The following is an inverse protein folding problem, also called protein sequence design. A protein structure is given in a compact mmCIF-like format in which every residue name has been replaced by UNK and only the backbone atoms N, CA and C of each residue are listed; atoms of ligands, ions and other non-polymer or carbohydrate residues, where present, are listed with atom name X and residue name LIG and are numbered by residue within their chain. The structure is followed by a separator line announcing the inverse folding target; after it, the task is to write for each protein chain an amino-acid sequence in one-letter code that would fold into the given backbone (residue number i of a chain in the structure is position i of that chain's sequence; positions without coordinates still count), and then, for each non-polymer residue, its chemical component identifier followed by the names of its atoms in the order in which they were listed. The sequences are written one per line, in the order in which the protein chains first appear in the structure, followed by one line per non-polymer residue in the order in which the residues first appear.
data_IF_132455210701
#
_entry.id   IF_132455210701
#
_cell.length_a   1.000
_cell.length_b   1.000
_cell.length_c   1.000
_cell.angle_alpha   90.00
_cell.angle_beta   90.00
_cell.angle_gamma   90.00
#
_symmetry.space_group_name_H-M   'P 1'
#
loop_
_entity.id
_entity.type
_entity.pdbx_description
1 polymer ?
#
# COMPACT_ATOMS: atom_id res chain seq x y z
N UNK A 1 -15.41 -21.00 -8.60
CA UNK A 1 -15.40 -19.60 -7.88
C UNK A 1 -16.45 -18.67 -8.88
N UNK A 2 -17.20 -17.91 -8.56
CA UNK A 2 -18.01 -17.20 -8.97
C UNK A 2 -17.61 -16.03 -9.86
N UNK A 3 -18.28 -15.64 -11.02
CA UNK A 3 -17.83 -14.71 -11.79
C UNK A 3 -17.71 -13.20 -10.86
N UNK A 4 -17.71 -12.76 -9.96
CA UNK A 4 -17.67 -11.62 -9.30
C UNK A 4 -16.18 -11.73 -9.03
N UNK A 5 -15.80 -12.54 -8.93
CA UNK A 5 -13.77 -12.54 -8.85
C UNK A 5 -12.65 -11.66 -9.66
N UNK A 6 -13.86 -11.29 -10.88
CA UNK A 6 -13.27 -11.00 -12.35
C UNK A 6 -12.64 -9.60 -12.07
N UNK A 7 -13.36 -8.92 -11.36
CA UNK A 7 -12.79 -7.76 -10.92
C UNK A 7 -11.51 -7.34 -9.47
N UNK A 8 -11.53 -8.50 -9.33
CA UNK A 8 -10.95 -8.76 -8.31
C UNK A 8 -9.34 -9.57 -8.14
N UNK A 9 -8.37 -8.63 -7.60
CA UNK A 9 -6.88 -9.30 -6.89
C UNK A 9 -6.55 -9.75 -6.48
N UNK A 10 -5.39 -10.07 -6.31
CA UNK A 10 -4.65 -10.63 -5.04
C UNK A 10 -3.15 -9.81 -5.12
N UNK A 11 -2.55 -8.98 -3.99
CA UNK A 11 -1.25 -8.28 -4.57
C UNK A 11 -0.79 -9.79 -3.23
N UNK A 12 0.86 -10.37 -3.97
CA UNK A 12 1.08 -11.60 -2.81
C UNK A 12 2.81 -10.69 -2.65
N UNK A 13 2.76 -10.77 -1.97
CA UNK A 13 4.62 -10.19 -1.59
C UNK A 13 4.89 -11.19 -0.72
N UNK A 14 6.55 -11.58 -0.82
CA UNK A 14 7.21 -12.10 -0.11
C UNK A 14 8.02 -11.69 0.37
N UNK A 15 8.35 -12.29 1.79
CA UNK A 15 9.55 -11.30 2.66
C UNK A 15 10.75 -11.96 2.13
N UNK A 16 11.82 -11.31 2.64
CA UNK A 16 13.06 -11.11 2.09
C UNK A 16 13.63 -12.05 3.08
N UNK A 17 13.71 -13.01 3.00
CA UNK A 17 13.97 -14.12 3.84
C UNK A 17 14.29 -15.89 3.20
N UNK A 18 14.54 -16.70 3.61
CA UNK A 18 15.12 -18.03 3.57
C UNK A 18 14.34 -18.86 3.92
N UNK A 19 13.67 -18.43 5.13
CA UNK A 19 12.79 -19.31 6.09
C UNK A 19 11.36 -18.97 6.21
N UNK A 20 10.24 -18.97 5.38
CA UNK A 20 9.16 -18.58 5.21
C UNK A 20 8.07 -19.24 6.83
N UNK A 21 7.55 -18.35 7.32
CA UNK A 21 6.56 -18.86 8.72
C UNK A 21 5.26 -19.27 8.02
N UNK A 22 5.39 -18.73 6.78
CA UNK A 22 3.70 -19.33 6.66
C UNK A 22 3.26 -18.14 5.79
N UNK A 23 1.85 -18.08 5.22
CA UNK A 23 1.17 -17.15 4.40
C UNK A 23 0.40 -16.51 5.06
N UNK A 24 -0.05 -15.33 5.15
CA UNK A 24 -1.03 -14.37 6.22
C UNK A 24 -1.83 -13.65 4.96
N UNK A 25 -3.24 -13.47 5.58
CA UNK A 25 -4.18 -12.58 4.47
C UNK A 25 -4.16 -11.17 5.44
N UNK A 26 -3.70 -9.94 4.24
CA UNK A 26 -3.44 -8.89 5.01
C UNK A 26 -4.28 -8.10 4.70
N UNK A 27 -4.51 -6.99 5.52
CA UNK A 27 -5.10 -5.72 4.38
C UNK A 27 -3.76 -4.84 4.60
N UNK A 28 -3.82 -4.06 3.44
CA UNK A 28 -2.83 -2.78 3.00
C UNK A 28 -2.24 -1.72 4.09
N UNK A 29 -0.98 -1.92 4.61
CA UNK A 29 -0.42 -1.05 5.95
C UNK A 29 -1.09 0.32 5.46
N UNK A 30 -1.36 1.06 6.11
CA UNK A 30 -1.78 2.45 6.36
C UNK A 30 -0.65 3.41 6.28
N UNK A 31 0.19 3.54 5.49
CA UNK A 31 1.70 4.81 5.72
C UNK A 31 2.00 5.60 4.16
N UNK A 32 2.79 6.21 4.24
CA UNK A 32 3.31 6.83 3.19
C UNK A 32 4.36 6.57 2.68
N UNK A 33 4.87 7.03 1.45
CA UNK A 33 6.12 7.00 0.78
C UNK A 33 6.85 8.78 1.29
N UNK A 34 7.82 8.83 1.51
CA UNK A 34 8.35 9.82 2.08
C UNK A 34 9.82 10.25 0.92
N UNK A 35 10.37 11.22 1.44
CA UNK A 35 11.45 11.48 0.29
C UNK A 35 11.23 10.92 -0.60
N UNK A 36 10.68 10.85 -1.22
CA UNK A 36 10.49 10.42 -2.90
C UNK A 36 11.46 10.95 -4.05
N UNK A 37 12.40 12.12 -3.68
CA UNK A 37 13.19 12.49 -4.30
C UNK A 37 14.72 13.01 -3.66
N UNK A 38 15.92 12.81 -4.02
CA UNK A 38 17.11 12.99 -3.55
C UNK A 38 17.52 13.65 -4.98
N UNK A 39 17.98 15.37 -4.14
CA UNK A 39 18.79 16.03 -4.82
C UNK A 39 20.33 16.07 -4.93
N UNK A 40 21.08 16.05 -5.56
CA UNK A 40 22.35 15.71 -5.97
C UNK A 40 23.39 16.58 -7.05
N UNK A 41 24.57 17.06 -7.30
CA UNK A 41 24.90 17.67 -7.40
C UNK A 41 26.07 17.27 -8.63
N UNK A 42 25.65 17.43 -9.82
CA UNK A 42 26.64 16.54 -10.83
C UNK A 42 27.92 17.18 -10.54
N UNK A 43 29.17 16.92 -11.22
CA UNK A 43 29.98 16.80 -10.91
C UNK A 43 30.83 18.06 -11.43
N UNK A 44 30.61 17.86 -13.04
CA UNK A 44 30.28 18.77 -14.30
C UNK A 44 29.03 20.38 -14.34
N UNK A 45 28.77 20.26 -13.06
CA UNK A 45 27.75 21.29 -13.57
C UNK A 45 26.02 20.60 -13.04
N UNK A 46 25.15 21.70 -12.79
CA UNK A 46 23.90 21.39 -12.96
C UNK A 46 23.61 20.38 -12.10
N UNK A 47 22.22 20.23 -11.46
CA UNK A 47 21.42 19.33 -10.77
C UNK A 47 20.78 17.83 -11.45
N UNK A 48 20.50 17.10 -10.51
CA UNK A 48 19.74 16.18 -11.18
C UNK A 48 19.14 15.02 -9.46
N UNK A 49 17.88 15.10 -10.01
CA UNK A 49 17.37 14.18 -8.57
C UNK A 49 17.31 11.98 -8.84
N UNK A 50 17.50 11.82 -7.49
CA UNK A 50 17.74 10.35 -7.35
C UNK A 50 15.89 9.98 -6.83
N UNK A 51 15.52 9.14 -7.78
CA UNK A 51 13.97 8.53 -7.62
C UNK A 51 14.30 8.00 -5.92
N UNK A 52 14.04 7.88 -5.04
CA UNK A 52 14.53 7.33 -4.11
C UNK A 52 13.13 7.45 -3.35
N UNK A 53 13.21 6.79 -2.14
CA UNK A 53 11.81 6.74 -0.78
C UNK A 53 11.73 5.85 0.20
N UNK A 54 11.13 5.92 1.30
CA UNK A 54 11.09 5.62 2.28
C UNK A 54 10.12 5.30 2.50
N UNK A 55 9.27 4.50 3.63
CA UNK A 55 8.24 4.11 3.69
C UNK A 55 7.72 4.64 5.10
N UNK A 56 6.71 5.81 5.07
CA UNK A 56 6.72 6.03 6.80
C UNK A 56 5.74 5.00 7.20
N UNK A 57 5.57 4.26 7.68
CA UNK A 57 4.61 3.27 8.45
C UNK A 57 3.80 4.29 9.49
N UNK A 58 2.67 4.30 9.62
CA UNK A 58 1.62 4.94 10.42
C UNK A 58 1.51 4.01 11.27
N UNK A 59 1.15 2.20 11.30
CA UNK A 59 0.43 1.45 11.95
C UNK A 59 1.93 0.52 12.35
N UNK A 60 2.87 0.52 13.07
CA UNK A 60 4.34 -0.62 12.77
C UNK A 60 3.84 -1.34 13.54
N UNK A 61 2.74 -1.87 14.38
CA UNK A 61 2.24 -2.61 15.26
C UNK A 61 1.37 -3.68 14.85
N UNK A 62 0.53 -3.05 13.56
CA UNK A 62 -0.81 -3.75 13.00
C UNK A 62 -0.49 -5.35 12.68
N UNK A 63 -0.69 -5.86 13.56
CA UNK A 63 -0.20 -7.37 12.82
C UNK A 63 -1.67 -8.10 11.85
N UNK A 64 -2.22 -6.91 11.79
CA UNK A 64 -2.98 -6.97 10.08
C UNK A 64 -2.97 -6.69 9.08
N UNK A 65 -1.64 -6.21 9.22
CA UNK A 65 -0.81 -5.19 8.23
C UNK A 65 0.17 -6.22 7.10
N UNK A 66 0.05 -5.95 5.90
CA UNK A 66 1.05 -6.64 5.13
C UNK A 66 2.85 -5.87 5.47
N UNK A 67 2.62 -4.95 5.87
CA UNK A 67 4.08 -4.67 6.69
C UNK A 67 4.55 -5.54 7.28
N UNK A 68 3.97 -6.01 8.25
CA UNK A 68 4.18 -6.37 9.52
C UNK A 68 4.31 -7.88 9.89
N UNK A 69 3.35 -8.17 8.97
CA UNK A 69 3.55 -10.02 7.56
C UNK A 69 4.67 -9.96 7.32
N UNK A 70 5.42 -8.94 6.36
CA UNK A 70 6.44 -9.11 5.67
C UNK A 70 7.99 -9.06 6.62
N UNK A 71 7.94 -8.39 7.84
CA UNK A 71 8.87 -7.69 8.52
C UNK A 71 9.16 -9.18 9.49
N UNK A 72 7.91 -10.11 9.51
CA UNK A 72 7.76 -11.59 10.17
C UNK A 72 8.11 -12.22 9.62
N UNK A 73 8.29 -12.44 8.50
CA UNK A 73 8.92 -13.45 7.76
C UNK A 73 7.52 -14.36 7.23
N UNK A 74 6.18 -13.80 6.87
CA UNK A 74 5.17 -14.31 6.29
C UNK A 74 5.12 -13.68 4.74
N UNK A 75 4.33 -14.94 4.48
CA UNK A 75 4.09 -14.43 2.66
C UNK A 75 2.46 -13.78 2.69
N UNK A 76 2.81 -11.85 2.41
CA UNK A 76 1.17 -11.66 2.54
C UNK A 76 1.00 -11.35 1.73
N UNK A 77 -0.46 -11.88 1.41
CA UNK A 77 -1.63 -11.77 0.94
C UNK A 77 -2.58 -10.59 0.62
N UNK A 78 -3.01 -9.94 0.21
CA UNK A 78 -3.69 -8.77 0.13
C UNK A 78 -4.43 -8.80 -0.79
N UNK A 79 -5.78 -9.02 -0.88
CA UNK A 79 -6.47 -8.83 -2.02
C UNK A 79 -7.43 -7.57 -1.89
N UNK A 80 -7.50 -7.36 -3.66
CA UNK A 80 -7.71 -5.80 -3.97
C UNK A 80 -8.68 -5.74 -4.83
N UNK A 81 -9.42 -4.67 -5.20
CA UNK A 81 -10.66 -4.16 -5.55
C UNK A 81 -9.92 -2.98 -6.55
N UNK A 82 -11.08 -3.13 -8.26
CA UNK A 82 -10.56 -1.80 -8.70
C UNK A 82 -11.46 -0.56 -8.14
N UNK A 83 -12.74 -0.76 -7.86
CA UNK A 83 -13.37 0.31 -6.84
C UNK A 83 -12.95 0.80 -6.13
N UNK A 84 -12.88 2.35 -6.25
CA UNK A 84 -12.24 2.75 -5.17
C UNK A 84 -12.96 4.06 -4.70
N UNK A 85 -15.10 3.55 -4.97
CA UNK A 85 -15.21 4.37 -4.24
C UNK A 85 -15.41 4.58 -2.27
N UNK A 86 -15.70 5.24 -2.11
CA UNK A 86 -16.04 5.26 -0.53
C UNK A 86 -17.30 5.20 -0.11
N UNK A 87 -18.32 4.24 -0.65
CA UNK A 87 -19.53 3.83 -0.47
C UNK A 87 -19.85 4.83 1.24
N UNK A 88 -19.48 4.24 2.22
CA UNK A 88 -19.51 4.88 2.95
C UNK A 88 -20.06 6.60 3.56
N UNK A 89 -19.17 7.49 2.06
CA UNK A 89 -19.22 8.90 2.74
C UNK A 89 -20.18 9.27 1.74
N UNK A 90 -21.09 8.24 0.76
CA UNK A 90 -22.11 8.99 -0.60
C UNK A 90 -23.55 9.08 0.28
N UNK A 91 -23.96 8.56 0.87
CA UNK A 91 -24.81 8.75 2.02
C UNK A 91 -24.62 10.20 2.85
N UNK A 92 -23.51 10.62 3.10
CA UNK A 92 -23.03 11.70 3.79
C UNK A 92 -23.05 12.81 3.06
N UNK A 93 -22.26 12.92 1.68
CA UNK A 93 -22.41 13.86 0.75
C UNK A 93 -23.88 14.24 0.49
N UNK A 94 -24.39 13.44 0.07
CA UNK A 94 -25.58 13.67 -0.10
C UNK A 94 -26.64 14.52 0.62
N UNK A 95 -26.39 14.03 1.99
CA UNK A 95 -27.05 15.37 3.16
C UNK A 95 -26.50 16.62 2.91
N UNK A 96 -25.24 16.58 2.11
CA UNK A 96 -24.47 18.19 2.23
C UNK A 96 -25.75 19.44 1.66
N UNK A 97 -26.33 18.79 0.66
CA UNK A 97 -27.48 19.31 -0.46
C UNK A 97 -26.28 20.19 -1.21
N UNK A 98 -25.51 19.68 -2.01
CA UNK A 98 -25.03 20.45 -2.76
C UNK A 98 -25.50 20.85 -4.14
N UNK A 99 -25.28 21.85 -4.49
CA UNK A 99 -26.18 22.45 -5.41
C UNK A 99 -25.12 22.99 -6.87
N UNK A 100 -25.58 22.87 -8.18
CA UNK A 100 -24.50 23.22 -9.14
C UNK A 100 -25.55 24.35 -9.78
#
# INVERSE_FOLDING_TARGET
RGLGDVYKRQNVNFPDTASLKGVRICRQTNGAWINEWKRSLHPRGGEYFWLTGEFDNYEPEAEDSDHWALGHGYVAVTPTQIDVTAYGMMNELKNWNLEV
#
